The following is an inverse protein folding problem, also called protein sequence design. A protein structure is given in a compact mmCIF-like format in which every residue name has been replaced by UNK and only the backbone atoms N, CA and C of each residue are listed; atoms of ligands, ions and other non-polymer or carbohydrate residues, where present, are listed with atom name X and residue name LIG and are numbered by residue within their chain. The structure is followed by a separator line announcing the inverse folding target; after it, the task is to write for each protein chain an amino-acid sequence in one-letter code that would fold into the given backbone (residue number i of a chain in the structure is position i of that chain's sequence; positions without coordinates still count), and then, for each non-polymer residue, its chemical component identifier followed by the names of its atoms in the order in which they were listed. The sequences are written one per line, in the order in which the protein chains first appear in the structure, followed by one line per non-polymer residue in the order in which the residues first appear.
data_IF_804749666703
#
_entry.id   IF_804749666703
#
_cell.length_a   1.000
_cell.length_b   1.000
_cell.length_c   1.000
_cell.angle_alpha   90.00
_cell.angle_beta   90.00
_cell.angle_gamma   90.00
#
_symmetry.space_group_name_H-M   'P 1'
#
loop_
_entity.id
_entity.type
_entity.pdbx_description
1 polymer ?
#
# COMPACT_ATOMS: atom_id res chain seq x y z
N UNK A 1 -17.61 -18.02 -15.79
CA UNK A 1 -17.98 -17.47 -14.12
C UNK A 1 -17.31 -15.78 -14.29
N UNK A 2 -18.13 -15.11 -14.71
CA UNK A 2 -17.59 -13.89 -14.88
C UNK A 2 -18.01 -12.59 -13.45
N UNK A 3 -18.25 -13.41 -12.45
CA UNK A 3 -18.22 -12.13 -10.79
C UNK A 3 -16.97 -12.18 -10.80
N UNK A 4 -15.82 -12.36 -10.94
CA UNK A 4 -14.45 -11.32 -10.20
C UNK A 4 -14.12 -10.43 -10.35
N UNK A 5 -14.66 -9.88 -11.30
CA UNK A 5 -13.85 -8.50 -11.77
C UNK A 5 -14.82 -6.96 -11.17
N UNK A 6 -15.94 -7.17 -10.94
CA UNK A 6 -16.86 -6.17 -10.40
C UNK A 6 -16.64 -6.30 -9.23
N UNK A 7 -16.72 -7.30 -8.07
CA UNK A 7 -16.31 -7.06 -6.68
C UNK A 7 -14.81 -6.81 -6.53
N UNK A 8 -14.02 -6.79 -7.10
CA UNK A 8 -12.42 -5.81 -7.05
C UNK A 8 -12.34 -4.69 -7.10
N UNK A 9 -12.93 -3.92 -7.90
CA UNK A 9 -13.39 -2.40 -7.92
C UNK A 9 -14.27 -2.22 -6.82
N UNK A 10 -14.99 -3.23 -6.51
CA UNK A 10 -16.29 -2.37 -5.13
C UNK A 10 -15.24 -2.72 -4.10
N UNK A 11 -14.20 -3.24 -4.01
CA UNK A 11 -12.79 -3.93 -2.65
C UNK A 11 -12.06 -2.26 -2.77
N UNK A 12 -12.25 -2.05 -4.00
CA UNK A 12 -10.66 -1.00 -3.97
C UNK A 12 -11.50 0.61 -3.77
N UNK A 13 -12.59 0.66 -4.25
CA UNK A 13 -13.70 1.66 -3.80
C UNK A 13 -13.72 1.71 -2.28
N UNK A 14 -14.30 0.56 -1.95
CA UNK A 14 -13.87 0.69 0.04
C UNK A 14 -12.90 0.74 0.56
N UNK A 15 -12.12 0.09 0.13
CA UNK A 15 -10.87 0.00 0.71
C UNK A 15 -9.84 1.95 0.85
N UNK A 16 -10.39 2.66 -0.30
CA UNK A 16 -9.97 3.98 -0.61
C UNK A 16 -10.61 4.85 0.45
N UNK A 17 -11.88 4.61 0.43
CA UNK A 17 -12.73 5.49 1.33
C UNK A 17 -12.16 4.60 3.16
N UNK A 18 -12.06 3.92 3.59
CA UNK A 18 -11.53 3.35 4.62
C UNK A 18 -10.28 4.08 4.87
N UNK A 19 -9.26 4.31 4.03
CA UNK A 19 -8.14 4.83 3.91
C UNK A 19 -8.15 6.54 4.14
N UNK A 20 -9.24 7.24 3.50
CA UNK A 20 -9.47 8.44 3.93
C UNK A 20 -9.94 8.89 5.33
N UNK A 21 -11.11 7.89 5.85
CA UNK A 21 -11.45 7.90 6.88
C UNK A 21 -10.51 7.61 7.63
N UNK A 22 -9.95 6.84 7.57
CA UNK A 22 -8.57 6.66 8.70
C UNK A 22 -7.45 7.57 8.87
N UNK A 23 -7.15 8.38 8.00
CA UNK A 23 -6.58 9.45 7.60
C UNK A 23 -6.80 10.53 8.37
N UNK A 24 -8.10 10.95 8.17
CA UNK A 24 -8.86 11.63 8.94
C UNK A 24 -8.96 11.78 10.39
N UNK A 25 -9.26 10.73 10.90
CA UNK A 25 -9.63 10.39 12.05
C UNK A 25 -8.78 9.73 13.24
N UNK A 26 -7.61 9.00 12.38
CA UNK A 26 -6.58 8.71 13.04
C UNK A 26 -5.13 8.65 12.42
N UNK A 27 -5.22 9.78 11.38
CA UNK A 27 -3.85 9.71 11.32
C UNK A 27 -3.34 9.17 10.25
N UNK A 28 -2.35 9.58 9.38
CA UNK A 28 -1.87 8.72 8.12
C UNK A 28 -0.46 7.40 8.76
N UNK A 29 -0.21 7.92 9.49
CA UNK A 29 0.69 7.22 10.98
C UNK A 29 -0.13 6.11 11.33
N UNK A 30 -1.57 5.70 11.41
CA UNK A 30 -1.88 4.94 12.25
C UNK A 30 -1.80 3.68 11.63
N UNK A 31 -1.24 2.38 12.30
CA UNK A 31 -1.25 0.78 11.89
C UNK A 31 -2.40 0.45 10.88
N UNK A 32 -3.87 1.01 11.62
CA UNK A 32 -5.12 0.49 10.47
C UNK A 32 -5.10 1.28 9.30
N UNK A 33 -4.53 2.08 9.06
CA UNK A 33 -4.77 3.30 7.89
C UNK A 33 -3.84 2.21 7.13
N UNK A 34 -1.87 2.05 7.34
CA UNK A 34 -1.82 1.24 6.37
C UNK A 34 -1.82 -0.58 6.00
N UNK A 35 -2.73 -0.51 7.14
CA UNK A 35 -3.54 -2.04 6.81
C UNK A 35 -4.00 -2.43 6.06
N UNK A 36 -5.11 -1.32 5.79
CA UNK A 36 -5.89 -0.66 4.94
C UNK A 36 -4.80 -0.46 3.56
N UNK A 37 -4.19 -0.16 3.43
CA UNK A 37 -3.47 0.43 1.84
C UNK A 37 -2.46 -0.33 1.67
N UNK A 38 -2.00 -1.11 2.82
CA UNK A 38 -1.17 -2.74 2.09
C UNK A 38 -2.20 -3.83 1.15
N UNK A 39 -3.93 -3.73 1.93
CA UNK A 39 -4.39 -4.38 1.32
C UNK A 39 -4.94 -4.05 -0.27
N UNK A 40 -4.90 -2.76 0.16
CA UNK A 40 -5.19 -2.03 -1.40
C UNK A 40 -3.79 -2.05 -2.13
N UNK A 41 -3.12 -2.04 -1.86
CA UNK A 41 -1.60 -2.15 -2.93
C UNK A 41 -1.43 -3.70 -3.02
N UNK A 42 -1.58 -4.54 -2.21
CA UNK A 42 -1.84 -6.10 -2.78
C UNK A 42 -2.38 -6.53 -4.05
N UNK A 43 -3.94 -5.80 -3.76
CA UNK A 43 -4.59 -6.01 -4.98
C UNK A 43 -4.29 -5.15 -6.28
N UNK A 44 -3.73 -4.15 -6.34
CA UNK A 44 -3.07 -3.50 -7.05
C UNK A 44 -1.76 -4.15 -7.68
N UNK A 45 -0.64 -4.50 -6.86
CA UNK A 45 0.13 -5.66 -7.33
C UNK A 45 -0.64 -7.06 -8.09
N UNK A 46 -1.95 -6.98 -7.94
CA UNK A 46 -2.47 -8.62 -8.68
C UNK A 46 -3.15 -7.64 -9.96
N UNK A 47 -3.31 -6.59 -10.23
CA UNK A 47 -3.32 -5.96 -11.32
C UNK A 47 -2.28 -5.60 -12.09
N UNK A 48 -1.38 -5.74 -11.89
CA UNK A 48 -0.44 -5.24 -12.54
C UNK A 48 0.07 -3.58 -12.36
N UNK A 49 -0.53 -3.35 -11.33
CA UNK A 49 -0.70 -1.34 -11.12
C UNK A 49 0.18 -1.44 -9.99
N UNK A 50 1.61 -2.18 -10.02
CA UNK A 50 3.11 -2.00 -8.99
C UNK A 50 3.59 -0.53 -9.23
N UNK A 51 3.36 0.59 -9.66
CA UNK A 51 3.87 2.09 -9.53
C UNK A 51 2.30 2.66 -8.71
N UNK A 52 1.56 2.28 -8.62
CA UNK A 52 0.38 3.33 -7.55
C UNK A 52 0.80 2.32 -6.21
N UNK A 53 0.79 1.54 -6.34
CA UNK A 53 0.92 0.36 -5.50
C UNK A 53 2.21 0.97 -4.43
N UNK A 54 3.25 0.57 -4.55
CA UNK A 54 4.47 1.88 -4.27
C UNK A 54 4.48 2.71 -3.78
N UNK A 55 3.60 3.49 -5.00
CA UNK A 55 3.62 5.17 -4.71
C UNK A 55 2.91 5.07 -3.46
N UNK A 56 1.40 4.80 -3.02
CA UNK A 56 0.67 4.69 -1.86
C UNK A 56 1.36 4.43 -0.81
N UNK A 57 2.22 3.45 -0.50
CA UNK A 57 3.01 2.81 0.63
C UNK A 57 3.84 4.00 0.61
N UNK A 58 5.03 4.38 -0.02
CA UNK A 58 6.13 5.37 -0.23
C UNK A 58 4.65 6.42 0.27
N UNK A 59 4.38 7.11 0.35
CA UNK A 59 3.42 8.51 0.73
C UNK A 59 3.44 8.51 2.35
N UNK A 60 3.09 6.89 2.50
CA UNK A 60 2.92 6.91 3.85
C UNK A 60 4.06 6.75 4.84
N UNK A 61 5.20 5.84 4.14
CA UNK A 61 6.47 5.74 5.12
C UNK A 61 6.48 7.03 5.27
N UNK A 62 6.73 8.33 4.18
CA UNK A 62 7.57 9.16 4.46
C UNK A 62 7.11 9.92 5.42
N UNK A 63 5.29 9.72 5.66
CA UNK A 63 4.70 10.76 6.99
C UNK A 63 4.91 10.08 7.72
N UNK A 64 4.63 8.44 8.03
CA UNK A 64 5.55 8.49 9.73
C UNK A 64 6.73 8.66 9.83
N UNK A 65 7.81 8.45 8.90
CA UNK A 65 9.22 8.80 9.02
C UNK A 65 9.23 10.41 9.89
N UNK A 66 8.01 11.30 8.70
CA UNK A 66 8.35 12.47 9.51
C UNK A 66 7.76 12.56 11.14
N UNK A 67 6.62 12.14 11.56
CA UNK A 67 6.04 11.91 12.60
C UNK A 67 6.68 11.06 13.85
N UNK A 68 6.69 9.70 13.15
CA UNK A 68 7.20 8.70 14.33
C UNK A 68 9.04 8.72 14.64
N UNK A 69 9.56 9.10 13.28
CA UNK A 69 10.64 8.90 13.33
C UNK A 69 11.34 7.44 12.52
N UNK A 70 12.50 7.02 12.13
CA UNK A 70 12.72 5.80 11.81
C UNK A 70 13.20 4.77 12.37
N UNK A 71 12.72 5.16 14.18
CA UNK A 71 13.52 3.89 15.11
C UNK A 71 11.89 3.17 15.15
N UNK A 72 10.80 3.40 14.89
CA UNK A 72 9.51 3.33 15.40
C UNK A 72 9.61 1.98 14.53
N UNK A 73 8.63 0.70 15.30
CA UNK A 73 8.84 -0.60 14.93
C UNK A 73 7.59 -0.27 13.49
N UNK A 74 6.47 -0.23 13.66
CA UNK A 74 6.10 0.30 11.95
C UNK A 74 6.34 0.73 11.03
N UNK A 75 7.20 1.94 11.36
CA UNK A 75 8.14 2.35 10.04
C UNK A 75 9.07 1.31 9.31
N UNK A 76 9.97 0.87 10.27
CA UNK A 76 10.72 -0.61 9.96
C UNK A 76 9.92 -1.63 9.05
N UNK A 77 9.04 -2.01 9.38
CA UNK A 77 7.69 -2.81 8.97
C UNK A 77 7.50 -2.75 7.70
N UNK A 78 6.92 -1.34 7.57
CA UNK A 78 6.02 -0.11 6.26
C UNK A 78 7.86 -0.33 5.19
N UNK A 79 9.01 0.47 5.52
CA UNK A 79 9.87 0.23 5.13
C UNK A 79 10.26 -1.13 4.16
N UNK A 80 10.74 -1.86 5.10
CA UNK A 80 11.04 -3.35 4.85
C UNK A 80 10.10 -3.75 3.74
N UNK A 81 8.46 -3.57 3.44
CA UNK A 81 7.58 -3.76 2.97
C UNK A 81 7.69 -3.14 1.80
N UNK A 82 7.68 -2.01 1.62
CA UNK A 82 8.16 -1.51 0.43
C UNK A 82 9.56 -1.81 0.04
N UNK A 83 10.65 -2.16 0.08
CA UNK A 83 11.68 -2.71 -0.39
C UNK A 83 11.79 -3.95 -0.58
N UNK A 84 10.77 -4.50 -0.39
CA UNK A 84 10.76 -6.14 -0.37
C UNK A 84 9.69 -5.68 -2.37
N UNK A 85 8.64 -4.68 -2.19
CA UNK A 85 8.18 -4.69 -3.15
C UNK A 85 8.80 -3.97 -4.37
N UNK A 86 9.53 -2.67 -4.18
CA UNK A 86 10.22 -2.64 -4.87
C UNK A 86 11.70 -3.55 -5.69
N UNK A 87 12.13 -4.37 -4.65
CA UNK A 87 12.89 -5.62 -5.48
C UNK A 87 12.21 -6.50 -6.67
N UNK A 88 10.91 -6.77 -5.98
CA UNK A 88 9.93 -7.71 -6.78
C UNK A 88 8.98 -7.56 -8.15
N UNK A 89 9.46 -5.74 -7.79
CA UNK A 89 8.67 -5.34 -9.02
C UNK A 89 9.80 -5.19 -9.89
N UNK A 90 11.63 -5.01 -9.71
CA UNK A 90 12.38 -4.48 -10.73
C UNK A 90 12.69 -6.34 -11.02
N UNK A 91 12.62 -6.74 -10.06
CA UNK A 91 12.70 -8.24 -10.71
C UNK A 91 11.73 -8.75 -11.74
N UNK A 92 10.28 -8.33 -11.66
CA UNK A 92 9.08 -8.51 -12.61
C UNK A 92 9.90 -7.91 -13.66
N UNK A 93 10.11 -6.64 -13.93
CA UNK A 93 10.49 -5.64 -14.68
C UNK A 93 11.96 -6.15 -15.78
N UNK A 94 12.70 -6.83 -15.01
CA UNK A 94 13.74 -7.68 -15.63
C UNK A 94 13.50 -9.02 -16.67
N UNK A 95 12.68 -9.76 -16.00
CA UNK A 95 11.80 -10.68 -16.90
C UNK A 95 11.54 -10.34 -18.33
N UNK A 96 10.64 -8.83 -18.59
CA UNK A 96 10.42 -8.86 -19.65
C UNK A 96 11.77 -8.08 -20.72
N UNK A 97 12.62 -7.63 -20.33
CA UNK A 97 13.93 -6.81 -21.25
C UNK A 97 14.90 -8.04 -22.05
#
# INVERSE_FOLDING_TARGET
MEGGRGARKEAEELQLRVIEINKRVLGEEHPDTLMSMHNLACTWKAQARWEDAIGLLQGCLRHREDVLGMAHPDTMSSASALASWKLEFEATGNEFS
#
